data_IF_408110898861
#
_entry.id   IF_408110898861
#
_cell.length_a   1.000
_cell.length_b   1.000
_cell.length_c   1.000
_cell.angle_alpha   90.00
_cell.angle_beta   90.00
_cell.angle_gamma   90.00
#
_symmetry.space_group_name_H-M   'P 1'
#
loop_
_entity.id
_entity.type
_entity.pdbx_description
1 polymer ?
#
# COMPACT_ATOMS: atom_id res chain seq x y z
N UNK A 1 -9.10 2.25 25.30
CA UNK A 1 -9.55 3.16 25.28
C UNK A 1 -11.06 2.99 25.08
N UNK A 2 -11.82 4.06 25.68
CA UNK A 2 -13.29 3.08 26.08
C UNK A 2 -13.79 4.44 24.47
N UNK A 3 -14.54 3.81 23.28
CA UNK A 3 -14.60 4.58 22.37
C UNK A 3 -16.20 5.03 22.52
N UNK A 4 -17.17 4.44 23.87
CA UNK A 4 -17.95 4.63 23.93
C UNK A 4 -18.42 5.95 24.52
N UNK A 5 -17.75 6.52 25.23
CA UNK A 5 -17.72 7.35 26.16
C UNK A 5 -16.84 8.48 26.05
N UNK A 6 -16.13 8.42 24.77
CA UNK A 6 -14.93 9.03 24.74
C UNK A 6 -15.66 10.60 23.37
N UNK A 7 -15.79 11.99 23.91
CA UNK A 7 -16.71 12.79 23.45
C UNK A 7 -15.96 12.95 22.18
N UNK A 8 -16.82 13.76 20.75
CA UNK A 8 -16.35 14.00 19.47
C UNK A 8 -15.92 15.46 19.70
N UNK A 9 -14.98 15.22 18.62
CA UNK A 9 -13.93 16.51 19.06
C UNK A 9 -13.90 17.23 17.31
N UNK A 10 -13.29 18.64 16.96
CA UNK A 10 -13.36 19.15 15.49
C UNK A 10 -12.13 19.65 15.84
N UNK A 11 -11.21 19.91 14.77
CA UNK A 11 -9.74 20.52 14.64
C UNK A 11 -10.38 22.28 14.51
N UNK A 12 -9.96 22.81 15.15
CA UNK A 12 -10.02 24.21 15.32
C UNK A 12 -8.90 24.51 14.24
N UNK A 13 -9.03 25.82 13.44
CA UNK A 13 -8.21 26.44 12.98
C UNK A 13 -6.77 26.71 12.91
N UNK A 14 -6.55 26.61 14.44
CA UNK A 14 -5.35 26.91 14.99
C UNK A 14 -5.16 25.09 15.03
N UNK A 15 -5.28 24.31 14.67
CA UNK A 15 -5.23 23.03 14.74
C UNK A 15 -5.49 22.13 15.85
N UNK A 16 -6.17 22.71 17.12
CA UNK A 16 -6.12 22.65 18.37
C UNK A 16 -7.68 21.81 18.12
N UNK A 17 -7.68 19.99 19.14
CA UNK A 17 -8.70 19.54 18.93
C UNK A 17 -9.98 20.44 20.04
N UNK A 18 -11.13 21.01 19.63
CA UNK A 18 -12.38 21.37 20.33
C UNK A 18 -13.29 20.37 20.34
N UNK A 19 -13.64 20.03 21.69
CA UNK A 19 -14.87 19.42 21.95
C UNK A 19 -16.04 19.87 20.78
N UNK A 20 -16.69 18.83 20.37
CA UNK A 20 -17.96 18.78 19.33
C UNK A 20 -19.10 18.86 20.33
N UNK A 21 -19.87 20.09 20.33
CA UNK A 21 -21.06 19.52 21.05
C UNK A 21 -22.22 19.48 20.29
N UNK A 22 -23.61 18.56 20.27
CA UNK A 22 -24.75 18.90 19.37
C UNK A 22 -25.34 20.38 19.63
N UNK A 23 -25.75 20.87 18.74
CA UNK A 23 -27.09 21.75 19.16
C UNK A 23 -28.12 20.94 19.38
N UNK A 24 -28.89 21.66 20.69
CA UNK A 24 -30.14 20.79 20.25
C UNK A 24 -30.77 21.16 19.54
N UNK A 25 -31.17 22.25 18.56
CA UNK A 25 -32.13 22.60 17.13
C UNK A 25 -31.49 22.25 15.86
N UNK A 26 -30.20 21.02 16.22
CA UNK A 26 -29.92 20.36 14.71
C UNK A 26 -30.87 19.56 14.67
N UNK A 27 -31.12 18.80 12.91
CA UNK A 27 -31.82 17.72 13.24
C UNK A 27 -30.62 16.12 13.36
N UNK A 28 -31.51 15.40 13.47
CA UNK A 28 -30.85 13.94 13.49
C UNK A 28 -29.59 13.94 12.16
N UNK A 29 -29.70 14.20 11.22
CA UNK A 29 -28.77 14.01 10.17
C UNK A 29 -27.62 14.96 9.79
N UNK A 30 -28.20 16.38 10.38
CA UNK A 30 -26.86 17.31 10.45
C UNK A 30 -26.43 16.93 11.71
N UNK A 31 -26.63 16.03 12.53
CA UNK A 31 -25.56 15.67 13.93
C UNK A 31 -25.12 14.70 13.04
N UNK A 32 -25.04 13.87 12.51
CA UNK A 32 -24.39 12.70 11.54
C UNK A 32 -23.46 13.09 10.80
N UNK A 33 -24.20 13.96 10.10
CA UNK A 33 -23.06 14.76 9.22
C UNK A 33 -21.50 15.40 9.79
N UNK A 34 -21.74 16.13 11.10
CA UNK A 34 -20.73 16.79 12.00
C UNK A 34 -19.99 15.71 12.69
N UNK A 35 -20.67 14.39 13.03
CA UNK A 35 -19.56 13.56 13.51
C UNK A 35 -19.14 12.37 12.61
N UNK A 36 -19.16 12.61 11.24
CA UNK A 36 -18.73 12.37 10.17
C UNK A 36 -17.38 12.86 9.87
N UNK A 37 -17.11 14.25 10.47
CA UNK A 37 -16.10 15.09 10.45
C UNK A 37 -15.45 14.61 11.59
N UNK A 38 -15.85 14.37 12.79
CA UNK A 38 -15.30 15.11 14.21
C UNK A 38 -14.08 13.91 14.15
N UNK A 39 -13.60 13.81 15.34
CA UNK A 39 -12.62 13.04 15.93
C UNK A 39 -12.34 12.70 17.37
N UNK A 40 -11.39 11.62 17.56
CA UNK A 40 -11.48 11.27 19.27
C UNK A 40 -9.90 11.28 19.82
N UNK A 41 -9.20 11.34 20.89
CA UNK A 41 -7.90 11.43 20.81
C UNK A 41 -7.94 9.86 21.22
N UNK A 42 -6.84 9.58 20.79
CA UNK A 42 -6.02 8.10 21.13
C UNK A 42 -5.53 8.55 22.26
N UNK A 43 -5.83 8.46 23.84
CA UNK A 43 -5.77 8.95 24.83
C UNK A 43 -5.86 10.70 25.60
N UNK A 44 -5.27 10.86 26.79
CA UNK A 44 -5.49 12.48 26.86
C UNK A 44 -5.14 13.54 25.82
N UNK A 45 -6.50 14.06 25.32
CA UNK A 45 -6.84 15.12 24.88
C UNK A 45 -5.67 16.16 24.51
N UNK A 46 -5.46 16.71 25.92
CA UNK A 46 -4.41 17.21 26.88
C UNK A 46 -2.90 17.35 26.27
N UNK A 47 -2.64 16.02 26.25
CA UNK A 47 -1.33 15.54 26.51
C UNK A 47 -0.56 15.97 24.44
N UNK A 48 0.55 16.79 24.62
CA UNK A 48 1.20 17.08 23.33
C UNK A 48 1.62 15.55 22.22
N UNK A 49 1.08 15.90 21.15
CA UNK A 49 0.97 14.63 20.19
C UNK A 49 0.52 13.67 20.58
N UNK A 50 -1.24 13.66 21.08
CA UNK A 50 -2.24 13.09 21.13
C UNK A 50 -2.37 12.64 19.58
N UNK A 51 -2.71 11.34 19.47
CA UNK A 51 -3.03 11.14 18.32
C UNK A 51 -4.90 11.13 18.09
N UNK A 52 -5.38 12.13 16.75
CA UNK A 52 -6.75 12.15 16.88
C UNK A 52 -7.33 10.95 15.61
N UNK A 53 -7.86 10.53 15.97
CA UNK A 53 -8.35 9.25 14.68
C UNK A 53 -10.15 9.84 14.35
N UNK A 54 -10.74 9.39 13.53
CA UNK A 54 -12.09 9.80 12.99
C UNK A 54 -12.96 9.25 14.45
N UNK A 55 -13.68 9.77 14.46
CA UNK A 55 -14.93 9.63 15.47
C UNK A 55 -15.42 7.83 15.35
N UNK A 56 -15.48 7.95 13.90
CA UNK A 56 -16.50 6.37 13.54
C UNK A 56 -15.29 5.42 13.61
N UNK A 57 -13.51 5.47 13.89
CA UNK A 57 -12.97 4.78 13.91
C UNK A 57 -12.65 3.39 14.52
N UNK A 58 -13.91 3.09 15.67
CA UNK A 58 -14.16 2.13 16.41
C UNK A 58 -14.43 1.36 15.58
N UNK A 59 -15.75 1.25 14.44
CA UNK A 59 -15.87 0.66 13.60
C UNK A 59 -15.73 -0.11 12.40
N UNK A 60 -14.34 0.19 12.23
CA UNK A 60 -13.78 -0.12 11.09
C UNK A 60 -12.65 -1.23 11.84
N UNK A 61 -12.27 -2.02 11.02
CA UNK A 61 -11.36 -3.00 10.97
C UNK A 61 -9.88 -2.43 10.48
N UNK A 62 -8.85 -1.58 11.29
CA UNK A 62 -7.54 -1.34 11.06
C UNK A 62 -6.92 -2.46 10.08
N UNK A 63 -6.58 -2.05 9.07
CA UNK A 63 -5.09 -2.78 8.14
C UNK A 63 -4.36 -1.51 7.98
N UNK A 64 -3.05 -1.85 8.08
CA UNK A 64 -1.71 -1.34 7.97
C UNK A 64 -0.56 -1.71 7.07
N UNK A 65 -0.46 -0.88 5.74
CA UNK A 65 0.19 -1.38 4.56
C UNK A 65 1.47 -0.54 4.63
N UNK A 66 2.90 -0.96 4.64
CA UNK A 66 3.93 -0.30 4.62
C UNK A 66 4.83 -0.16 3.06
N UNK A 67 5.11 0.84 2.39
CA UNK A 67 6.01 0.37 1.55
C UNK A 67 7.38 0.37 1.77
N UNK A 68 8.31 -0.70 1.31
CA UNK A 68 9.42 -0.71 1.80
C UNK A 68 10.21 -1.01 0.49
N UNK A 69 11.39 -0.49 0.75
CA UNK A 69 12.59 0.22 -0.76
C UNK A 69 13.45 0.49 -0.45
N UNK A 70 14.67 0.97 -1.06
CA UNK A 70 15.36 1.80 -1.37
C UNK A 70 14.89 3.49 -1.31
N UNK A 71 15.98 4.21 -1.34
CA UNK A 71 15.66 5.69 -2.07
C UNK A 71 15.60 5.21 -3.99
N UNK A 72 14.48 6.28 -3.93
CA UNK A 72 14.40 6.06 -5.79
C UNK A 72 13.87 4.87 -6.23
N UNK A 73 13.09 3.66 -5.51
CA UNK A 73 12.86 2.61 -5.81
C UNK A 73 11.56 2.87 -6.43
N UNK A 74 10.77 4.24 -6.20
CA UNK A 74 9.51 3.89 -6.90
C UNK A 74 8.53 4.34 -5.90
N UNK A 75 8.59 3.55 -4.61
CA UNK A 75 7.56 3.99 -3.71
C UNK A 75 6.59 4.72 -3.45
N UNK A 76 6.57 5.80 -3.70
CA UNK A 76 5.93 7.35 -3.63
C UNK A 76 5.25 7.11 -5.16
N UNK A 77 5.32 6.90 -5.77
CA UNK A 77 5.24 6.86 -7.37
C UNK A 77 4.13 5.84 -7.59
N UNK A 78 4.47 4.59 -7.02
CA UNK A 78 3.59 3.55 -6.53
C UNK A 78 2.51 3.75 -6.16
N UNK A 79 2.27 4.13 -5.13
CA UNK A 79 1.32 4.30 -4.02
C UNK A 79 0.61 5.58 -4.19
N UNK A 80 1.03 6.73 -4.95
CA UNK A 80 -0.11 7.41 -5.99
C UNK A 80 -0.77 7.11 -6.68
N UNK A 81 -0.19 6.13 -7.49
CA UNK A 81 -0.57 5.56 -8.58
C UNK A 81 -1.66 4.28 -8.34
N UNK A 82 -1.90 3.62 -7.26
CA UNK A 82 -2.62 2.85 -6.68
C UNK A 82 -3.61 3.35 -5.87
N UNK A 83 -3.41 4.74 -5.18
CA UNK A 83 -4.46 5.54 -4.49
C UNK A 83 -5.11 5.98 -5.96
N UNK A 84 -5.17 6.26 -6.61
CA UNK A 84 -5.32 6.95 -7.83
C UNK A 84 -5.98 6.11 -8.67
N UNK A 85 -5.59 4.84 -8.78
CA UNK A 85 -6.11 3.51 -9.49
C UNK A 85 -7.79 3.32 -8.56
N UNK A 86 -7.29 3.07 -7.17
CA UNK A 86 -8.53 2.54 -6.28
C UNK A 86 -9.85 3.59 -6.13
N UNK A 87 -9.05 4.58 -5.85
CA UNK A 87 -10.37 5.68 -5.82
C UNK A 87 -11.06 6.38 -7.52
N UNK A 88 -10.36 5.54 -8.29
CA UNK A 88 -11.19 5.94 -9.73
C UNK A 88 -12.39 5.06 -9.66
N UNK A 89 -13.39 6.05 -10.58
CA UNK A 89 -14.64 5.23 -10.82
C UNK A 89 -14.86 3.90 -12.11
N UNK A 90 -13.75 3.12 -11.90
CA UNK A 90 -13.63 2.03 -12.87
C UNK A 90 -14.50 1.02 -12.51
N UNK A 91 -15.45 0.56 -13.52
CA UNK A 91 -16.25 -0.01 -13.29
C UNK A 91 -15.52 -2.03 -12.71
N UNK A 92 -14.38 -1.86 -13.52
CA UNK A 92 -13.54 -3.42 -12.77
C UNK A 92 -13.47 -3.29 -11.19
N UNK A 93 -13.20 -1.95 -10.44
CA UNK A 93 -12.70 -1.92 -9.45
C UNK A 93 -14.69 -2.05 -8.82
N UNK A 94 -15.64 -1.76 -9.23
CA UNK A 94 -16.83 -1.72 -8.59
C UNK A 94 -17.68 -2.98 -8.83
N UNK A 95 -16.85 -3.86 -9.33
CA UNK A 95 -17.56 -5.19 -9.84
C UNK A 95 -16.50 -6.17 -8.87
N UNK A 96 -15.75 -5.64 -8.14
CA UNK A 96 -15.14 -6.19 -6.70
C UNK A 96 -16.26 -6.29 -5.87
N UNK A 97 -17.47 -5.24 -5.89
CA UNK A 97 -17.79 -4.99 -4.60
C UNK A 97 -17.37 -4.18 -3.75
N UNK A 98 -16.18 -3.52 -4.18
CA UNK A 98 -15.41 -2.60 -3.49
C UNK A 98 -16.13 -0.67 -3.10
N UNK A 99 -16.25 -0.64 -2.12
CA UNK A 99 -16.81 1.09 -2.24
C UNK A 99 -14.93 1.53 -0.94
N UNK A 100 -14.98 2.66 -1.71
CA UNK A 100 -13.29 2.98 -1.02
C UNK A 100 -13.92 4.97 -1.16
N UNK A 101 -13.63 5.40 0.11
CA UNK A 101 -13.48 7.21 0.38
C UNK A 101 -12.16 7.26 1.06
N UNK A 102 -12.15 8.74 1.18
CA UNK A 102 -11.22 9.20 2.74
C UNK A 102 -11.93 8.67 4.15
N UNK A 103 -10.58 8.25 4.78
CA UNK A 103 -10.75 7.79 5.96
C UNK A 103 -10.88 9.26 7.22
N UNK A 104 -10.05 10.19 6.45
CA UNK A 104 -9.85 11.62 6.55
C UNK A 104 -9.34 12.28 5.52
N UNK A 105 -10.91 13.09 5.05
CA UNK A 105 -10.95 14.37 4.29
C UNK A 105 -10.00 14.87 3.88
N UNK A 106 -9.04 15.03 5.06
CA UNK A 106 -7.82 16.51 5.33
C UNK A 106 -6.49 15.96 4.89
N UNK A 107 -6.63 14.81 5.43
CA UNK A 107 -5.01 13.99 4.73
C UNK A 107 -5.58 13.62 3.80
N UNK A 108 -6.00 13.04 3.27
CA UNK A 108 -6.65 12.44 1.74
C UNK A 108 -6.36 13.61 0.69
N UNK A 109 -7.32 14.85 1.17
CA UNK A 109 -6.78 15.83 0.16
C UNK A 109 -5.66 16.36 0.10
N UNK A 110 -4.91 16.29 1.30
CA UNK A 110 -3.46 16.44 0.76
C UNK A 110 -2.53 15.87 -0.08
N UNK A 111 -2.38 14.62 0.66
CA UNK A 111 -1.92 13.65 -0.27
C UNK A 111 -2.09 13.63 -2.22
N UNK A 112 -3.52 13.90 -2.16
CA UNK A 112 -4.00 13.93 -3.58
C UNK A 112 -3.37 15.90 -4.08
N UNK A 113 -3.41 16.30 -3.35
CA UNK A 113 -2.94 17.55 -4.21
C UNK A 113 -1.53 17.35 -4.26
N UNK A 114 -0.58 16.70 -3.13
CA UNK A 114 0.80 16.39 -2.91
C UNK A 114 1.03 15.66 -3.63
N UNK A 115 0.88 14.51 -4.18
CA UNK A 115 0.97 13.37 -4.56
C UNK A 115 0.45 12.90 -5.85
N UNK A 116 -0.78 12.30 -6.00
CA UNK A 116 -1.66 12.15 -7.00
C UNK A 116 -1.69 13.24 -8.05
N UNK A 117 -2.13 14.01 -7.80
CA UNK A 117 -2.61 15.23 -9.22
C UNK A 117 -1.24 15.06 -9.35
N UNK A 118 0.14 15.75 -8.73
CA UNK A 118 1.37 16.26 -10.08
C UNK A 118 1.50 14.83 -10.37
N UNK A 119 1.59 13.72 -9.86
CA UNK A 119 2.21 12.63 -10.80
C UNK A 119 1.09 12.41 -12.15
N UNK A 120 -0.01 12.22 -11.98
CA UNK A 120 -1.40 11.51 -12.39
C UNK A 120 -2.33 12.77 -13.89
N UNK A 121 -1.82 13.68 -13.03
CA UNK A 121 -2.84 14.84 -14.21
C UNK A 121 -1.50 15.62 -14.50
N UNK A 122 -0.53 15.61 -13.70
CA UNK A 122 1.03 17.31 -14.26
C UNK A 122 2.32 15.85 -15.10
N UNK A 123 1.95 15.19 -14.84
CA UNK A 123 2.88 14.04 -15.03
C UNK A 123 4.39 14.60 -14.25
N UNK A 124 4.29 14.80 -13.37
CA UNK A 124 5.55 15.31 -12.54
C UNK A 124 6.08 14.27 -12.20
N UNK A 125 7.27 14.02 -11.92
CA UNK A 125 8.34 13.37 -11.11
C UNK A 125 8.11 13.82 -9.76
N UNK A 126 7.52 12.75 -8.64
CA UNK A 126 7.49 12.97 -7.15
C UNK A 126 8.84 13.35 -6.37
N UNK A 127 8.60 13.84 -5.71
CA UNK A 127 10.08 14.61 -4.64
C UNK A 127 10.00 13.23 -4.21
N UNK A 128 11.19 12.68 -3.62
CA UNK A 128 11.67 11.32 -2.92
C UNK A 128 11.39 11.65 -1.73
N UNK A 129 11.12 10.98 -0.77
CA UNK A 129 10.80 10.90 0.89
C UNK A 129 12.18 10.86 1.40
N UNK A 130 12.00 12.18 2.05
CA UNK A 130 13.37 12.87 2.74
C UNK A 130 13.43 11.78 4.37
N UNK A 131 14.55 11.26 4.47
CA UNK A 131 15.61 10.37 5.50
C UNK A 131 15.40 11.28 6.51
N UNK A 132 15.01 12.86 6.59
CA UNK A 132 14.30 13.61 8.20
C UNK A 132 13.19 13.65 8.44
N UNK A 133 12.20 13.34 7.50
CA UNK A 133 10.87 13.36 7.13
C UNK A 133 10.43 11.82 8.82
N UNK A 134 9.60 12.41 9.60
CA UNK A 134 8.61 11.90 10.76
C UNK A 134 8.20 10.57 9.72
N UNK A 135 8.33 9.39 10.75
CA UNK A 135 7.12 8.40 9.73
C UNK A 135 5.26 9.17 10.01
N UNK A 136 5.12 9.19 8.87
CA UNK A 136 3.28 9.61 9.18
C UNK A 136 2.74 8.74 8.30
N UNK A 137 1.71 8.30 8.65
CA UNK A 137 1.10 7.73 7.10
C UNK A 137 0.65 8.93 6.00
N UNK A 138 0.85 8.12 5.16
CA UNK A 138 0.59 9.25 3.80
C UNK A 138 -1.06 8.97 3.32
N UNK A 139 -1.53 8.47 3.75
CA UNK A 139 -3.12 7.76 3.27
C UNK A 139 -3.67 7.36 4.02
N UNK A 140 -4.85 7.76 4.30
CA UNK A 140 -6.35 6.55 5.01
C UNK A 140 -7.17 6.75 4.32
N UNK A 141 -7.50 5.58 3.89
CA UNK A 141 -9.27 5.00 3.24
C UNK A 141 -9.83 4.47 4.30
N UNK A 142 -11.41 4.50 3.96
CA UNK A 142 -12.30 3.57 4.52
C UNK A 142 -12.52 2.88 3.53
N UNK A 143 -12.50 1.56 3.49
CA UNK A 143 -12.49 0.71 2.26
C UNK A 143 -13.87 -0.46 2.89
N UNK A 144 -14.99 -0.71 2.12
CA UNK A 144 -16.28 -1.42 2.58
C UNK A 144 -16.48 -2.51 1.67
N UNK A 145 -16.23 -3.86 1.77
CA UNK A 145 -16.13 -5.18 0.96
C UNK A 145 -17.65 -5.55 0.29
N UNK A 146 -17.30 -6.39 -0.59
CA UNK A 146 -19.22 -6.63 -1.31
C UNK A 146 -19.83 -7.45 0.14
N UNK A 147 -19.18 -8.46 1.26
CA UNK A 147 -19.87 -7.99 2.27
C UNK A 147 -20.53 -7.42 3.62
N UNK A 148 -19.95 -6.14 3.39
CA UNK A 148 -20.37 -5.24 3.96
C UNK A 148 -19.50 -4.62 5.21
N UNK A 149 -18.57 -5.61 5.54
CA UNK A 149 -17.22 -5.04 6.28
C UNK A 149 -16.04 -4.44 5.67
N UNK A 150 -15.78 -3.06 6.85
CA UNK A 150 -15.57 -1.89 6.84
C UNK A 150 -14.44 -1.87 7.17
N UNK A 151 -13.01 -1.33 6.53
CA UNK A 151 -11.88 -1.55 6.62
C UNK A 151 -11.27 -0.37 7.08
N UNK A 152 -10.43 0.42 7.97
CA UNK A 152 -9.45 1.75 8.28
C UNK A 152 -8.29 1.17 7.58
N UNK A 153 -8.06 1.65 6.49
CA UNK A 153 -6.46 1.50 5.61
C UNK A 153 -5.88 2.46 5.48
N UNK A 154 -4.24 2.13 5.94
CA UNK A 154 -3.91 3.32 6.41
C UNK A 154 -2.41 2.87 5.55
N UNK A 155 -1.61 3.51 4.92
CA UNK A 155 -0.58 3.73 4.16
C UNK A 155 0.33 4.49 4.66
N UNK A 156 1.87 3.68 4.78
CA UNK A 156 3.15 4.31 5.21
C UNK A 156 3.85 4.12 3.94
N UNK A 157 4.87 5.40 3.56
CA UNK A 157 5.78 5.32 2.35
C UNK A 157 7.27 5.62 3.38
N UNK A 158 7.75 4.63 3.89
CA UNK A 158 8.86 4.59 4.60
C UNK A 158 10.41 5.20 3.51
N UNK A 159 10.96 5.76 3.97
CA UNK A 159 12.39 6.24 3.60
C UNK A 159 13.48 4.87 3.99
N UNK A 160 13.99 4.71 2.80
CA UNK A 160 15.06 3.41 3.26
C UNK A 160 15.61 3.93 4.35
N UNK A 161 16.65 5.08 4.12
CA UNK A 161 17.97 5.20 4.92
C UNK A 161 17.51 5.47 6.32
N UNK A 162 15.67 5.68 6.70
CA UNK A 162 15.37 6.03 8.15
C UNK A 162 15.39 4.45 8.68
N UNK A 163 15.14 3.54 8.29
CA UNK A 163 15.06 2.03 8.98
C UNK A 163 16.42 1.78 9.17
N UNK A 164 17.62 2.36 8.65
CA UNK A 164 18.84 2.08 9.73
C UNK A 164 19.04 2.88 10.97
N UNK A 165 17.78 3.44 11.37
CA UNK A 165 17.92 4.57 12.38
C UNK A 165 16.19 5.00 13.10
N UNK A 166 15.57 3.53 13.07
CA UNK A 166 14.77 4.14 13.47
C UNK A 166 13.98 4.53 14.86
N UNK A 167 13.45 5.22 15.16
CA UNK A 167 12.58 5.35 16.50
C UNK A 167 11.71 4.64 16.83
N UNK A 168 11.26 5.04 17.99
CA UNK A 168 9.95 4.27 18.34
C UNK A 168 8.77 4.08 17.88
N UNK A 169 8.33 4.96 16.57
CA UNK A 169 7.07 4.83 15.79
C UNK A 169 7.61 4.06 14.93
N UNK A 170 8.53 3.67 14.16
CA UNK A 170 8.33 3.12 12.97
C UNK A 170 8.87 1.29 14.10
N UNK A 171 9.38 1.27 15.33
CA UNK A 171 9.20 -0.11 16.01
C UNK A 171 7.93 -0.45 15.94
N UNK A 172 7.31 0.73 16.48
CA UNK A 172 6.15 -0.03 16.79
C UNK A 172 5.33 -0.15 15.48
N UNK A 173 5.30 0.72 14.27
CA UNK A 173 4.67 0.63 12.88
C UNK A 173 5.66 -1.34 12.50
N UNK A 174 6.32 -1.57 12.20
CA UNK A 174 7.21 -3.05 12.63
C UNK A 174 6.24 -3.89 13.31
N UNK A 175 5.59 -3.47 14.83
CA UNK A 175 4.90 -4.57 15.17
C UNK A 175 3.30 -4.91 15.18
N UNK A 176 2.88 -3.51 14.42
CA UNK A 176 1.27 -3.80 13.66
C UNK A 176 0.88 -3.61 12.19
N UNK A 177 1.91 -3.83 11.80
CA UNK A 177 1.85 -3.81 9.94
C UNK A 177 0.91 -4.96 9.51
N UNK A 178 -0.01 -4.86 8.86
CA UNK A 178 -0.89 -6.41 8.29
C UNK A 178 -0.41 -6.52 7.17
N UNK A 179 0.62 -5.54 6.06
CA UNK A 179 0.82 -6.17 5.27
C UNK A 179 2.52 -4.97 4.89
N UNK A 180 3.14 -5.75 3.75
CA UNK A 180 3.85 -4.71 3.84
C UNK A 180 4.68 -4.96 2.14
N UNK A 181 4.64 -4.15 1.23
CA UNK A 181 4.87 -3.55 -0.13
C UNK A 181 6.54 -3.64 -0.33
N UNK A 182 6.73 -4.57 -0.89
CA UNK A 182 8.66 -4.72 -0.82
C UNK A 182 8.62 -4.42 -2.90
N UNK A 183 9.73 -3.21 -3.01
CA UNK A 183 9.57 -2.17 -3.76
C UNK A 183 10.85 -2.24 -4.43
N UNK A 184 11.33 -3.03 -5.60
CA UNK A 184 12.08 -3.53 -6.04
C UNK A 184 12.70 -3.00 -7.59
N UNK A 185 13.46 -2.37 -7.42
CA UNK A 185 14.02 -1.08 -8.33
C UNK A 185 14.30 -2.39 -9.52
N UNK A 186 14.26 -2.48 -10.75
CA UNK A 186 15.62 -3.17 -11.62
C UNK A 186 16.62 -2.61 -12.24
N UNK A 187 16.84 -1.61 -12.11
CA UNK A 187 17.64 -0.43 -11.95
C UNK A 187 19.02 -1.04 -11.13
N UNK A 188 18.93 -1.41 -10.04
CA UNK A 188 19.32 -1.97 -8.70
C UNK A 188 19.64 -3.38 -8.98
N UNK A 189 19.17 -4.00 -9.95
CA UNK A 189 19.42 -5.02 -9.71
C UNK A 189 20.71 -5.80 -10.43
N UNK A 190 21.50 -7.07 -9.98
CA UNK A 190 22.76 -7.52 -10.69
C UNK A 190 22.93 -7.35 -12.01
N UNK A 191 23.49 -7.12 -13.01
CA UNK A 191 24.08 -7.48 -14.43
C UNK A 191 23.93 -9.19 -14.41
N UNK A 192 23.16 -9.34 -15.55
CA UNK A 192 23.21 -10.94 -16.00
C UNK A 192 25.05 -11.39 -15.56
N UNK A 193 25.65 -12.42 -15.25
CA UNK A 193 27.08 -13.09 -14.90
C UNK A 193 27.49 -12.28 -14.15
N UNK A 194 27.35 -11.24 -13.02
CA UNK A 194 28.16 -10.79 -12.41
C UNK A 194 27.64 -11.01 -10.64
N UNK A 195 28.49 -11.55 -10.07
CA UNK A 195 28.41 -11.49 -8.51
C UNK A 195 27.36 -10.79 -8.31
N UNK A 196 26.40 -11.15 -6.93
CA UNK A 196 25.37 -10.06 -6.35
C UNK A 196 25.45 -9.14 -5.80
N UNK A 197 25.68 -7.69 -5.77
CA UNK A 197 24.78 -7.14 -5.08
C UNK A 197 24.48 -7.57 -3.78
N UNK A 198 24.89 -6.80 -2.86
CA UNK A 198 24.13 -6.57 -1.37
C UNK A 198 22.75 -6.50 -1.44
N UNK A 199 21.88 -7.15 -1.36
CA UNK A 199 20.35 -7.26 -1.53
C UNK A 199 19.95 -5.68 -0.72
N UNK A 200 18.81 -5.19 -1.33
CA UNK A 200 18.06 -4.04 -0.17
C UNK A 200 18.33 -4.26 1.31
N UNK A 201 19.01 -2.77 1.28
CA UNK A 201 19.56 -3.23 3.05
C UNK A 201 17.84 -2.73 3.88
N UNK A 202 17.04 -2.22 3.36
CA UNK A 202 16.06 -1.79 3.35
C UNK A 202 15.01 -2.89 3.93
N UNK A 203 15.07 -4.36 2.99
CA UNK A 203 13.95 -5.27 2.48
C UNK A 203 14.77 -6.11 3.93
N UNK A 204 16.56 -6.09 4.35
CA UNK A 204 16.76 -6.53 5.18
C UNK A 204 16.40 -6.24 6.63
N UNK A 205 16.61 -4.75 6.71
CA UNK A 205 16.06 -4.43 8.16
C UNK A 205 14.62 -4.26 8.73
N UNK A 206 13.15 -4.71 7.28
CA UNK A 206 11.97 -4.70 7.42
C UNK A 206 11.80 -6.25 8.26
N UNK A 207 12.13 -6.71 7.50
CA UNK A 207 12.64 -8.19 7.60
C UNK A 207 12.98 -9.08 8.99
N UNK A 208 13.84 -8.19 9.68
CA UNK A 208 14.89 -8.09 10.77
C UNK A 208 14.07 -7.62 12.09
N UNK A 209 13.32 -6.49 11.61
CA UNK A 209 12.19 -6.38 12.54
C UNK A 209 11.03 -6.95 13.01
N UNK A 210 10.24 -8.01 11.59
CA UNK A 210 9.34 -8.31 11.43
C UNK A 210 10.14 -9.57 12.55
N UNK A 211 11.13 -9.94 12.81
CA UNK A 211 11.37 -11.04 13.35
C UNK A 211 11.03 -10.86 15.31
N UNK A 212 11.14 -9.82 15.60
CA UNK A 212 10.81 -9.47 17.03
C UNK A 212 9.73 -9.58 17.19
N UNK A 213 8.05 -10.64 16.66
CA UNK A 213 6.92 -10.70 16.08
C UNK A 213 7.00 -11.87 17.12
N UNK A 214 6.15 -12.16 17.88
CA UNK A 214 5.72 -13.32 18.32
C UNK A 214 5.36 -14.17 16.86
N UNK A 215 6.46 -15.54 17.07
CA UNK A 215 6.04 -16.62 15.61
C UNK A 215 5.10 -17.73 16.56
N UNK A 216 4.81 -19.01 15.85
CA UNK A 216 4.80 -20.27 16.40
C UNK A 216 6.14 -20.99 16.43
N UNK A 217 6.50 -21.18 17.83
CA UNK A 217 7.76 -22.07 18.04
C UNK A 217 7.65 -23.45 17.21
N UNK A 218 8.01 -23.33 16.05
CA UNK A 218 8.05 -24.19 15.32
C UNK A 218 9.71 -24.11 14.09
N UNK A 219 10.48 -24.79 13.89
CA UNK A 219 11.24 -24.68 12.50
C UNK A 219 10.78 -24.25 11.27
N UNK A 220 10.98 -22.91 10.84
CA UNK A 220 10.55 -22.77 9.50
C UNK A 220 9.27 -21.68 9.77
N UNK A 221 8.94 -21.16 11.03
CA UNK A 221 7.92 -19.97 10.92
C UNK A 221 7.84 -19.05 10.05
N UNK A 222 7.16 -18.62 9.17
CA UNK A 222 7.37 -17.43 7.92
C UNK A 222 6.34 -16.31 9.35
N UNK A 223 7.00 -14.92 9.01
CA UNK A 223 6.19 -14.45 9.15
C UNK A 223 5.01 -13.84 9.05
N UNK A 224 3.98 -13.80 9.87
CA UNK A 224 2.41 -13.80 9.96
C UNK A 224 2.12 -12.35 9.32
N UNK A 225 2.54 -11.98 8.52
CA UNK A 225 2.55 -10.24 7.71
C UNK A 225 2.27 -10.69 5.85
N UNK A 226 1.51 -10.09 5.44
CA UNK A 226 1.16 -10.04 3.75
C UNK A 226 2.35 -9.51 3.23
N UNK A 227 2.82 -9.90 2.36
CA UNK A 227 4.01 -9.44 1.47
C UNK A 227 3.52 -9.23 -0.04
N UNK A 228 3.65 -8.38 -0.64
CA UNK A 228 3.87 -7.81 -2.28
C UNK A 228 5.56 -7.62 -2.09
N UNK A 229 6.03 -8.64 -3.38
CA UNK A 229 7.16 -7.89 -3.82
C UNK A 229 6.92 -7.37 -5.13
N UNK A 230 7.53 -5.89 -5.45
CA UNK A 230 7.17 -5.61 -6.69
C UNK A 230 8.03 -4.92 -7.57
N UNK A 231 8.50 -5.24 -8.89
CA UNK A 231 9.46 -4.67 -9.90
C UNK A 231 8.80 -3.59 -10.02
N UNK A 232 8.60 -2.45 -9.92
CA UNK A 232 7.82 -1.08 -9.87
C UNK A 232 8.51 -0.18 -11.31
N UNK A 233 9.25 -0.29 -11.82
CA UNK A 233 9.47 0.08 -12.69
C UNK A 233 10.01 -0.88 -14.28
N UNK A 234 9.38 -1.76 -13.82
CA UNK A 234 9.24 -3.07 -15.29
C UNK A 234 8.79 -2.34 -16.30
N UNK A 235 8.76 -0.90 -16.60
CA UNK A 235 8.28 -0.40 -18.02
C UNK A 235 10.16 -0.52 -18.72
N UNK A 236 11.57 -0.42 -17.92
CA UNK A 236 12.45 0.05 -17.95
C UNK A 236 13.25 -1.15 -18.42
N UNK A 237 12.41 -2.37 -18.21
CA UNK A 237 13.20 -3.62 -18.72
C UNK A 237 12.46 -4.42 -19.29
N UNK A 238 11.15 -3.97 -20.26
CA UNK A 238 10.00 -4.52 -20.91
C UNK A 238 10.89 -4.97 -22.41
N UNK A 239 11.92 -4.32 -22.96
CA UNK A 239 12.45 -4.59 -23.69
C UNK A 239 13.47 -5.80 -23.94
N UNK A 240 14.28 -5.38 -22.52
CA UNK A 240 14.75 -6.64 -22.36
C UNK A 240 14.83 -8.15 -21.70
N UNK A 241 13.72 -7.81 -21.20
CA UNK A 241 12.67 -9.33 -20.82
C UNK A 241 11.47 -9.69 -21.23
N UNK A 242 11.19 -10.49 -21.62
CA UNK A 242 9.90 -10.73 -22.40
C UNK A 242 8.98 -10.97 -21.79
N UNK A 243 9.29 -11.41 -20.03
CA UNK A 243 8.21 -11.74 -19.40
C UNK A 243 7.57 -10.68 -18.44
N UNK A 244 8.28 -9.65 -18.18
CA UNK A 244 8.18 -7.79 -18.34
C UNK A 244 7.57 -7.44 -19.02
N UNK A 245 7.52 -7.63 -20.41
CA UNK A 245 6.68 -7.13 -21.68
C UNK A 245 5.76 -7.75 -21.69
N UNK A 246 5.17 -9.31 -21.34
CA UNK A 246 4.44 -9.92 -21.94
C UNK A 246 3.12 -9.44 -20.53
N UNK A 247 3.54 -9.04 -19.55
CA UNK A 247 2.99 -8.65 -18.61
C UNK A 247 2.27 -7.12 -18.44
N UNK A 248 3.70 -6.77 -18.63
CA UNK A 248 2.81 -5.05 -19.41
C UNK A 248 1.39 -4.65 -20.40
N UNK A 249 1.74 -5.73 -21.54
CA UNK A 249 1.24 -6.06 -22.48
C UNK A 249 -0.19 -6.14 -21.92
N UNK A 250 -0.06 -7.07 -21.05
CA UNK A 250 -1.59 -7.09 -20.28
C UNK A 250 -2.32 -6.85 -19.51
N UNK A 251 -2.05 -5.09 -19.49
CA UNK A 251 -2.28 -4.27 -18.42
C UNK A 251 -3.50 -3.51 -18.69
N UNK A 252 -4.53 -4.31 -19.10
CA UNK A 252 -6.39 -3.54 -19.18
C UNK A 252 -6.84 -3.71 -17.98
N UNK A 253 -7.70 -2.99 -17.37
CA UNK A 253 -8.28 -2.84 -16.25
C UNK A 253 -8.89 -4.35 -15.73
N UNK A 254 -9.67 -5.12 -16.65
CA UNK A 254 -10.25 -6.35 -16.28
C UNK A 254 -8.86 -7.37 -15.78
N UNK A 255 -7.29 -7.42 -16.57
CA UNK A 255 -6.52 -8.02 -16.17
C UNK A 255 -5.91 -7.36 -14.57
N UNK A 256 -6.04 -6.15 -14.57
CA UNK A 256 -5.79 -5.29 -12.89
C UNK A 256 -6.51 -6.02 -11.71
N UNK A 257 -7.91 -6.24 -12.11
CA UNK A 257 -9.07 -6.97 -11.30
C UNK A 257 -9.22 -8.18 -10.91
N UNK A 258 -8.77 -8.99 -12.31
CA UNK A 258 -8.50 -10.29 -12.08
C UNK A 258 -7.45 -11.32 -11.35
N UNK A 259 -7.30 -11.31 -10.29
CA UNK A 259 -6.95 -12.01 -9.39
C UNK A 259 -6.66 -13.24 -9.41
N UNK A 260 -6.88 -14.33 -10.36
CA UNK A 260 -6.40 -15.39 -10.70
C UNK A 260 -5.44 -16.27 -11.58
N UNK A 261 -4.83 -15.05 -11.39
CA UNK A 261 -3.09 -14.58 -12.27
C UNK A 261 -2.42 -14.40 -11.62
N UNK A 262 -2.42 -13.98 -10.60
CA UNK A 262 -0.94 -13.35 -9.53
C UNK A 262 -0.58 -14.74 -8.95
N UNK A 263 -0.75 -16.07 -8.96
CA UNK A 263 -0.26 -17.27 -8.63
C UNK A 263 0.81 -17.05 -10.06
N UNK A 264 0.56 -17.41 -11.16
CA UNK A 264 1.28 -17.44 -12.56
C UNK A 264 2.44 -16.44 -12.42
N UNK A 265 2.08 -14.91 -12.23
CA UNK A 265 2.88 -13.65 -12.57
C UNK A 265 3.79 -13.97 -11.15
N UNK A 266 3.41 -14.23 -9.83
CA UNK A 266 4.36 -14.40 -8.81
C UNK A 266 5.68 -15.13 -9.23
N UNK A 267 5.21 -16.81 -10.41
CA UNK A 267 5.81 -17.50 -10.69
C UNK A 267 6.80 -17.10 -11.71
N UNK A 268 6.69 -16.01 -12.68
CA UNK A 268 7.25 -15.42 -13.86
C UNK A 268 8.53 -14.42 -13.17
N UNK A 269 7.73 -13.44 -12.59
CA UNK A 269 8.23 -12.47 -11.46
C UNK A 269 10.02 -13.09 -10.87
N UNK A 270 9.53 -14.10 -9.68
CA UNK A 270 10.32 -14.86 -8.93
C UNK A 270 11.72 -15.52 -10.09
N UNK A 271 11.22 -15.93 -11.25
CA UNK A 271 11.89 -16.70 -12.07
C UNK A 271 13.19 -15.18 -12.95
N UNK A 272 12.50 -14.48 -12.64
CA UNK A 272 13.12 -13.12 -13.45
C UNK A 272 13.91 -12.88 -12.76
N UNK A 273 13.65 -12.51 -10.79
CA UNK A 273 14.47 -11.96 -10.05
C UNK A 273 15.48 -13.18 -9.75
N UNK A 274 15.39 -14.49 -9.73
CA UNK A 274 15.98 -15.65 -9.49
C UNK A 274 17.52 -15.65 -10.85
N UNK A 275 16.64 -15.14 -11.88
CA UNK A 275 18.04 -15.26 -13.06
C UNK A 275 18.80 -14.15 -13.05
N UNK A 276 18.59 -13.08 -13.08
CA UNK A 276 19.23 -11.69 -12.16
C UNK A 276 20.26 -11.98 -11.07
N UNK A 277 20.27 -13.13 -10.61
CA UNK A 277 21.19 -13.52 -9.09
C UNK A 277 20.42 -12.68 -7.83
N UNK A 278 19.62 -12.25 -8.00
CA UNK A 278 19.20 -11.02 -7.44
C UNK A 278 17.77 -11.88 -5.58
N UNK A 279 18.46 -13.59 -5.53
CA UNK A 279 17.79 -13.73 -4.48
C UNK A 279 18.08 -12.91 -2.98
N UNK A 280 18.38 -12.41 -2.67
CA UNK A 280 18.06 -11.33 -1.62
C UNK A 280 17.15 -10.28 -1.57
N UNK A 281 16.36 -10.28 -3.11
CA UNK A 281 15.22 -9.33 -3.16
C UNK A 281 14.02 -10.31 -2.83
N UNK A 282 14.78 -11.82 -3.24
CA UNK A 282 13.33 -12.66 -2.93
C UNK A 282 13.44 -13.20 -1.44
N UNK A 283 14.11 -12.82 -0.41
CA UNK A 283 13.76 -13.10 0.98
C UNK A 283 12.03 -12.92 1.33
N UNK A 284 11.25 -11.80 1.01
CA UNK A 284 10.00 -11.56 1.41
C UNK A 284 9.21 -12.41 0.96
N UNK A 285 9.33 -12.81 -0.09
CA UNK A 285 8.61 -14.61 -0.48
C UNK A 285 8.90 -15.82 -0.17
N UNK A 286 10.33 -16.03 0.63
CA UNK A 286 10.74 -17.06 1.75
C UNK A 286 10.11 -17.02 2.76
N UNK A 287 9.87 -15.67 3.59
CA UNK A 287 9.94 -15.82 5.11
C UNK A 287 8.57 -14.88 5.42
N UNK A 288 7.98 -14.47 4.50
CA UNK A 288 6.41 -14.38 4.93
C UNK A 288 5.57 -15.64 4.53
N UNK A 289 4.42 -15.56 5.20
CA UNK A 289 3.21 -16.30 5.68
C UNK A 289 2.53 -16.67 4.10
N UNK A 290 2.30 -15.03 3.72
CA UNK A 290 1.36 -15.10 2.46
C UNK A 290 2.22 -14.23 1.22
N UNK A 291 2.63 -14.06 0.43
CA UNK A 291 3.44 -13.53 -0.37
C UNK A 291 2.89 -13.28 -2.13
N UNK A 292 2.89 -12.34 -2.37
CA UNK A 292 2.84 -12.62 -3.98
C UNK A 292 4.17 -11.74 -4.99
N UNK A 293 4.19 -12.08 -5.91
CA UNK A 293 5.21 -11.02 -7.00
C UNK A 293 4.76 -10.31 -8.52
N UNK A 294 4.92 -9.75 -8.36
CA UNK A 294 4.22 -8.61 -9.29
C UNK A 294 5.77 -7.71 -10.37
N UNK A 295 5.11 -7.60 -11.76
CA UNK A 295 5.52 -6.23 -12.29
C UNK A 295 4.76 -5.41 -12.42
N UNK A 296 5.51 -3.72 -12.30
CA UNK A 296 3.78 -3.06 -12.32
C UNK A 296 4.92 -1.71 -12.93
N UNK A 297 4.41 -0.96 -13.25
CA UNK A 297 5.03 0.53 -13.48
C UNK A 297 3.74 1.44 -13.50
N UNK A 298 4.45 2.39 -12.42
CA UNK A 298 3.47 3.85 -12.53
C UNK A 298 3.29 4.86 -13.42
N UNK A 299 4.35 4.41 -14.30
CA UNK A 299 4.29 5.60 -15.38
C UNK A 299 4.41 5.17 -16.56
N UNK A 300 4.78 4.07 -16.77
CA UNK A 300 5.29 2.95 -18.12
C UNK A 300 6.29 4.18 -18.79
N UNK A 301 6.50 4.86 -18.73
CA UNK A 301 7.91 5.40 -19.29
C UNK A 301 8.48 6.19 -18.21
N UNK A 302 10.02 6.08 -18.65
CA UNK A 302 10.75 7.16 -18.08
C UNK A 302 10.65 8.80 -17.46
N UNK A 303 11.44 9.09 -16.22
CA UNK A 303 11.27 11.17 -16.57
C UNK A 303 12.56 10.93 -17.51
N UNK A 304 11.89 12.54 -18.35
CA UNK A 304 12.69 13.35 -18.50
C UNK A 304 12.49 14.69 -17.77
N UNK A 305 13.95 14.95 -17.25
CA UNK A 305 14.28 16.23 -15.92
C UNK A 305 13.27 15.87 -14.94
N UNK A 306 12.00 16.73 -14.69
CA UNK A 306 10.72 16.50 -13.91
C UNK A 306 9.41 16.29 -14.61
N UNK A 307 9.53 15.53 -15.20
CA UNK A 307 8.56 15.72 -16.07
C UNK A 307 8.39 13.54 -16.49
N UNK A 308 7.08 12.93 -16.48
CA UNK A 308 7.06 12.43 -17.95
C UNK A 308 6.17 12.19 -19.04
N UNK A 309 7.21 12.95 -19.89
CA UNK A 309 6.66 12.58 -21.50
C UNK A 309 6.20 11.24 -22.13
N UNK A 310 4.85 11.86 -22.76
CA UNK A 310 4.65 10.40 -23.93
C UNK A 310 3.26 9.77 -22.96
N UNK A 311 3.54 8.41 -23.54
CA UNK A 311 2.50 7.44 -23.36
C UNK A 311 2.73 7.09 -21.71
N UNK A 312 2.06 7.99 -21.19
CA UNK A 312 2.07 7.50 -19.39
C UNK A 312 1.00 7.31 -19.22
N UNK A 313 0.67 6.18 -18.26
CA UNK A 313 -0.21 5.53 -18.11
C UNK A 313 0.82 4.41 -17.09
N UNK A 314 -0.79 4.32 -15.63
CA UNK A 314 -0.44 3.40 -14.90
C UNK A 314 -0.40 1.92 -15.49
N UNK A 315 0.11 1.32 -15.17
CA UNK A 315 0.44 -0.55 -15.41
C UNK A 315 0.59 -1.15 -14.41
N UNK A 316 -0.38 -2.01 -14.27
CA UNK A 316 -0.61 -3.23 -13.18
C UNK A 316 -0.17 -2.52 -11.78
N UNK A 317 -0.91 -1.45 -11.51
CA UNK A 317 -0.36 -0.99 -10.22
C UNK A 317 -1.48 -1.01 -9.17
N UNK A 318 -2.76 -1.96 -9.29
CA UNK A 318 -3.75 -1.85 -8.52
C UNK A 318 -3.45 -3.71 -8.04
N UNK A 319 -3.22 -4.47 -8.98
CA UNK A 319 -2.80 -5.64 -8.94
C UNK A 319 -2.13 -6.18 -7.39
N UNK A 320 -1.28 -5.38 -7.27
CA UNK A 320 -0.23 -5.69 -5.80
C UNK A 320 -1.11 -5.35 -5.07
N UNK A 321 -1.90 -4.47 -4.76
CA UNK A 321 -2.81 -3.70 -3.65
C UNK A 321 -4.03 -4.57 -3.61
N UNK A 322 -4.41 -5.13 -4.70
CA UNK A 322 -5.41 -6.41 -4.36
C UNK A 322 -5.03 -7.45 -4.04
N UNK A 323 -4.00 -7.78 -4.05
CA UNK A 323 -3.33 -9.61 -3.39
C UNK A 323 -2.93 -9.17 -2.36
N UNK A 324 -2.56 -7.96 -1.65
CA UNK A 324 -2.75 -7.64 0.01
C UNK A 324 -3.89 -7.66 0.12
N UNK A 325 -5.30 -7.03 -0.47
CA UNK A 325 -6.35 -6.77 0.21
C UNK A 325 -7.19 -8.52 0.06
N UNK A 326 -6.71 -9.44 -0.45
CA UNK A 326 -7.14 -10.43 -0.31
C UNK A 326 -6.49 -11.48 0.75
N UNK A 327 -4.80 -10.94 0.83
CA UNK A 327 -3.91 -11.99 2.26
C UNK A 327 -4.75 -11.19 3.31
N UNK A 328 -5.20 -9.37 3.04
CA UNK A 328 -5.62 -9.29 4.86
C UNK A 328 -6.92 -9.28 5.21
N UNK A 329 -7.62 -10.17 3.75
CA UNK A 329 -9.23 -10.19 4.31
C UNK A 329 -10.42 -9.10 4.11
N UNK A 330 -9.90 -8.06 3.43
CA UNK A 330 -10.32 -7.06 2.90
C UNK A 330 -11.57 -7.83 1.95
N UNK A 331 -10.38 -9.01 0.67
CA UNK A 331 -10.90 -9.20 -0.46
C UNK A 331 -11.69 -10.42 0.28
N UNK A 332 -12.50 -11.61 -1.04
CA UNK A 332 -12.10 -13.04 -0.56
C UNK A 332 -11.02 -13.72 -1.12
N UNK A 333 -10.24 -14.40 -0.34
CA UNK A 333 -8.56 -15.17 -0.13
C UNK A 333 -9.25 -16.17 -1.70
N UNK A 334 -10.02 -16.59 -1.62
CA UNK A 334 -10.38 -17.57 -3.14
C UNK A 334 -10.37 -16.79 -4.23
N UNK A 335 -10.18 -15.71 -4.43
CA UNK A 335 -9.69 -14.55 -5.73
C UNK A 335 -8.46 -14.88 -6.17
N UNK A 336 -7.55 -14.57 -5.09
CA UNK A 336 -6.24 -15.81 -5.59
C UNK A 336 -6.04 -17.23 -6.35
N UNK A 337 -6.91 -18.03 -6.59
CA UNK A 337 -7.19 -19.24 -7.04
C UNK A 337 -7.29 -19.22 -8.43
N UNK A 338 -6.68 -19.76 -9.24
CA UNK A 338 -7.20 -19.36 -10.83
C UNK A 338 -8.60 -20.59 -10.47
N UNK A 339 -9.64 -19.58 -11.83
CA UNK A 339 -10.68 -19.74 -12.07
C UNK A 339 -10.80 -21.72 -12.27
N UNK A 340 -11.57 -22.51 -11.34
CA UNK A 340 -11.37 -23.89 -11.74
C UNK A 340 -11.71 -24.05 -12.73
N UNK A 341 -11.16 -24.80 -13.95
CA UNK A 341 -11.39 -24.73 -15.48
C UNK A 341 -13.28 -25.61 -15.61
N UNK A 342 -14.08 -24.94 -16.03
CA UNK A 342 -15.29 -25.30 -16.42
C UNK A 342 -14.82 -26.30 -17.11
N UNK A 343 -14.98 -27.78 -17.09
CA UNK A 343 -14.61 -29.06 -16.95
C UNK A 343 -14.91 -28.97 -19.00
N UNK A 344 -14.01 -29.24 -19.69
CA UNK A 344 -13.73 -30.10 -20.98
C UNK A 344 -14.83 -30.83 -21.03
N UNK A 345 -16.36 -31.08 -21.46
CA UNK A 345 -16.96 -32.28 -22.39
C UNK A 345 -16.27 -32.97 -22.91
N UNK A 346 -15.91 -34.26 -22.44
CA UNK A 346 -15.00 -35.38 -23.40
C UNK A 346 -15.98 -35.50 -24.64
#
# INVERSE_FOLDING_TARGET
MDWDTTPPYRIGDDGVPVPLERDPRASEATWRDLLGMAYRPCGDPQRPGTHLLPFDYADYTPVSIGMIGHSAAGKTHLLAAMISRLCSNDAAIRALGLRVGPLDLRIHQRYMAESVTPLVTHRRRLRGTAANTPMAFCDALKVTNAAGRSFALTFFDIAGERLERPDDGEVRFYASADALMFIVDPEALPRPGRAGTLGDRSFEVALHRLASRPRPDVPGALHPVAAAVIVAKADLIRFEDQLASDWLARGSGEEEVDLGTVERESEDVYAYLAHRGANSWLRPAQECFRSTLHFASATNCPAVDDRFPGAFRQCRVLKPLLSVFAMTGILEERLLRPASGVGTPG
#
